data_IF_889211069268
#
_entry.id   IF_889211069268
#
_cell.length_a   1.000
_cell.length_b   1.000
_cell.length_c   1.000
_cell.angle_alpha   90.00
_cell.angle_beta   90.00
_cell.angle_gamma   90.00
#
_symmetry.space_group_name_H-M   'P 1'
#
loop_
_entity.id
_entity.type
_entity.pdbx_description
1 polymer ?
#
# COMPACT_ATOMS: atom_id res chain seq x y z
N UNK A 1 13.63 -4.81 -8.87
CA UNK A 1 14.28 -5.55 -7.55
C UNK A 1 14.41 -5.05 -6.30
N UNK A 2 14.33 -3.49 -5.57
CA UNK A 2 13.78 -3.34 -4.32
C UNK A 2 12.63 -3.66 -4.02
N UNK A 3 11.45 -4.08 -4.57
CA UNK A 3 10.23 -4.58 -4.58
C UNK A 3 10.26 -6.07 -3.82
N UNK A 4 11.26 -6.68 -4.34
CA UNK A 4 11.45 -8.33 -4.06
C UNK A 4 12.64 -8.02 -2.48
N UNK A 5 13.54 -7.76 -2.80
CA UNK A 5 14.21 -7.23 -1.27
C UNK A 5 13.83 -6.90 -0.07
N UNK A 6 12.54 -6.19 -0.45
CA UNK A 6 11.41 -5.54 0.62
C UNK A 6 9.78 -6.79 1.17
N UNK A 7 9.77 -7.00 0.44
CA UNK A 7 9.65 -8.69 0.40
C UNK A 7 10.10 -9.87 1.17
N UNK A 8 11.37 -9.59 0.82
CA UNK A 8 12.11 -11.09 1.56
C UNK A 8 12.66 -10.24 2.52
N UNK A 9 12.56 -9.44 2.90
CA UNK A 9 13.42 -8.65 4.04
C UNK A 9 15.25 -8.89 4.23
N UNK A 10 15.24 -8.42 2.83
CA UNK A 10 16.58 -8.64 2.60
C UNK A 10 17.19 -7.14 2.37
N UNK A 11 18.69 -6.90 2.56
CA UNK A 11 19.40 -5.90 2.18
C UNK A 11 19.22 -5.65 1.26
N UNK A 12 19.19 -4.12 0.55
CA UNK A 12 19.44 -3.66 -0.67
C UNK A 12 21.11 -3.84 -1.29
N UNK A 13 21.51 -4.48 -2.41
CA UNK A 13 22.79 -4.46 -2.71
C UNK A 13 23.16 -2.99 -3.06
N UNK A 14 24.69 -2.60 -2.84
CA UNK A 14 25.09 -0.81 -2.78
C UNK A 14 25.06 -0.50 -4.42
N UNK A 15 24.96 -1.30 -5.55
CA UNK A 15 24.62 -0.23 -6.62
C UNK A 15 23.28 -0.03 -6.64
N UNK A 16 22.46 -0.52 -5.84
CA UNK A 16 20.85 -0.15 -6.17
C UNK A 16 20.09 0.76 -5.12
N UNK A 17 21.19 1.17 -4.49
CA UNK A 17 20.91 2.42 -2.95
C UNK A 17 20.71 3.82 -4.10
N UNK A 18 21.17 3.92 -5.73
CA UNK A 18 21.85 5.21 -6.31
C UNK A 18 21.37 5.07 -7.25
N UNK A 19 20.02 5.69 -7.98
CA UNK A 19 19.88 5.89 -9.40
C UNK A 19 20.41 6.36 -10.07
N UNK A 20 20.98 7.87 -9.57
CA UNK A 20 21.67 8.83 -9.87
C UNK A 20 22.70 8.33 -11.16
N UNK A 21 23.55 7.29 -10.78
CA UNK A 21 24.45 6.66 -12.03
C UNK A 21 23.58 6.28 -13.07
N UNK A 22 22.88 5.67 -13.10
CA UNK A 22 21.44 4.86 -14.37
C UNK A 22 20.59 6.23 -14.69
N UNK A 23 21.22 7.63 -14.57
CA UNK A 23 20.65 8.61 -15.31
C UNK A 23 18.90 8.71 -14.84
N UNK A 24 18.79 8.71 -13.47
CA UNK A 24 17.34 8.76 -12.64
C UNK A 24 17.62 10.30 -11.85
N UNK A 25 16.63 10.84 -12.50
CA UNK A 25 16.71 12.15 -11.87
C UNK A 25 15.31 12.57 -11.98
N UNK A 26 15.21 13.99 -10.76
CA UNK A 26 13.58 14.47 -10.25
C UNK A 26 13.27 14.01 -9.61
N UNK A 27 11.76 13.92 -9.25
CA UNK A 27 10.54 13.25 -8.56
C UNK A 27 10.60 12.04 -8.62
N UNK A 28 10.81 11.09 -9.38
CA UNK A 28 10.74 9.33 -9.41
C UNK A 28 11.39 9.02 -8.11
N UNK A 29 12.81 9.79 -8.99
CA UNK A 29 14.33 9.86 -7.57
C UNK A 29 14.01 9.36 -6.23
N UNK A 30 12.94 11.04 -5.87
CA UNK A 30 12.71 11.12 -4.80
C UNK A 30 12.21 10.07 -4.06
N UNK A 31 10.66 9.24 -4.82
CA UNK A 31 9.74 8.12 -4.55
C UNK A 31 10.73 6.92 -3.96
N UNK A 32 11.79 6.88 -5.18
CA UNK A 32 12.95 5.54 -5.18
C UNK A 32 13.97 5.95 -3.78
N UNK A 33 14.47 6.88 -3.54
CA UNK A 33 14.77 7.21 -2.17
C UNK A 33 14.61 6.49 -1.13
N UNK A 34 12.96 6.79 -0.95
CA UNK A 34 11.76 6.92 -0.05
C UNK A 34 12.27 5.10 0.16
N UNK A 35 11.58 4.30 -1.06
CA UNK A 35 11.52 2.98 -0.80
C UNK A 35 13.34 2.21 -0.11
N UNK A 36 14.17 2.87 -0.84
CA UNK A 36 15.57 2.38 -0.16
C UNK A 36 15.60 2.53 1.16
N UNK A 37 15.29 3.64 1.35
CA UNK A 37 15.44 3.75 3.13
C UNK A 37 14.60 3.26 3.66
N UNK A 38 13.17 2.42 3.17
CA UNK A 38 12.10 1.82 4.13
C UNK A 38 12.36 0.47 3.48
N UNK A 39 13.23 -0.16 3.00
CA UNK A 39 14.16 -1.69 2.65
C UNK A 39 14.87 -1.53 3.72
N UNK A 40 15.92 -0.53 4.01
CA UNK A 40 17.08 -0.92 4.65
C UNK A 40 16.32 -0.14 6.32
N UNK A 41 15.31 0.27 6.44
CA UNK A 41 14.58 0.17 7.76
C UNK A 41 14.09 -1.42 8.09
N UNK A 42 13.56 -1.89 7.34
CA UNK A 42 13.32 -3.36 7.53
C UNK A 42 14.25 -4.38 7.78
N UNK A 43 14.88 -4.32 6.61
CA UNK A 43 16.22 -5.30 7.29
C UNK A 43 16.53 -5.08 8.06
N UNK A 44 17.10 -4.14 8.72
CA UNK A 44 17.81 -3.90 10.10
C UNK A 44 16.77 -4.29 11.33
N UNK A 45 15.56 -3.53 11.12
CA UNK A 45 13.96 -4.79 12.70
C UNK A 45 14.70 -6.06 12.28
N UNK A 46 14.36 -5.95 10.96
CA UNK A 46 14.70 -8.00 11.08
C UNK A 46 15.51 -9.27 11.51
N UNK A 47 16.88 -8.00 11.02
CA UNK A 47 17.96 -8.14 11.70
C UNK A 47 18.01 -8.63 13.61
N UNK A 48 17.37 -7.44 14.08
CA UNK A 48 17.84 -7.04 15.35
C UNK A 48 16.80 -7.81 16.27
N UNK A 49 15.60 -7.91 15.82
CA UNK A 49 14.84 -9.52 16.30
C UNK A 49 15.38 -10.93 15.90
N UNK A 50 16.31 -11.37 15.21
CA UNK A 50 16.83 -12.22 14.97
C UNK A 50 17.77 -12.20 16.03
N UNK A 51 18.85 -11.39 16.49
CA UNK A 51 19.59 -11.27 17.60
C UNK A 51 19.02 -11.35 18.91
N UNK A 52 19.12 -12.83 19.30
CA UNK A 52 18.42 -13.10 20.59
C UNK A 52 19.05 -12.50 21.59
N UNK A 53 20.14 -11.56 21.32
CA UNK A 53 21.23 -11.32 22.50
C UNK A 53 20.53 -9.22 22.53
N UNK A 54 20.78 -9.05 24.39
CA UNK A 54 20.39 -7.72 24.57
C UNK A 54 20.43 -6.52 23.86
N UNK A 55 19.04 -6.10 22.93
CA UNK A 55 19.21 -5.31 21.78
C UNK A 55 19.46 -3.74 22.39
N UNK A 56 20.90 -3.13 21.73
CA UNK A 56 20.80 -2.33 21.92
C UNK A 56 20.13 -1.23 21.77
N UNK A 57 19.76 -1.10 22.68
CA UNK A 57 18.44 0.52 23.09
C UNK A 57 18.51 1.19 22.29
N UNK A 58 19.76 2.11 22.35
CA UNK A 58 20.28 2.87 21.17
C UNK A 58 19.76 2.96 19.83
N UNK A 59 20.22 1.83 19.17
CA UNK A 59 20.00 1.60 17.89
C UNK A 59 18.52 1.16 17.30
N UNK A 60 17.43 0.71 18.23
CA UNK A 60 16.33 0.55 18.21
C UNK A 60 15.74 2.21 18.26
N UNK A 61 16.01 3.01 19.13
CA UNK A 61 16.03 4.65 19.35
C UNK A 61 16.68 5.40 18.11
N UNK A 62 16.96 4.70 17.33
CA UNK A 62 17.71 5.28 16.11
C UNK A 62 16.94 4.43 14.62
N UNK A 63 16.17 3.55 15.06
CA UNK A 63 15.54 2.68 13.96
C UNK A 63 14.37 3.47 14.21
N UNK A 64 13.55 3.48 15.29
CA UNK A 64 12.74 4.86 15.52
C UNK A 64 12.71 6.30 15.16
N UNK A 65 13.36 6.78 15.43
CA UNK A 65 13.53 8.11 14.79
C UNK A 65 13.46 8.31 13.18
N UNK A 66 14.33 7.12 12.51
CA UNK A 66 14.35 7.29 10.90
C UNK A 66 12.78 6.68 10.68
N UNK A 67 12.23 5.85 11.38
CA UNK A 67 10.53 5.27 11.32
C UNK A 67 9.95 6.66 11.41
N UNK A 68 9.72 7.83 12.00
CA UNK A 68 9.35 9.18 12.25
C UNK A 68 9.71 10.02 10.87
N UNK A 69 11.07 9.90 11.18
CA UNK A 69 11.34 11.04 9.50
C UNK A 69 11.19 10.32 8.07
N UNK A 70 11.04 9.01 7.87
CA UNK A 70 10.31 8.80 6.47
C UNK A 70 9.16 8.49 6.59
N UNK A 71 8.32 8.38 8.04
CA UNK A 71 6.45 8.75 7.71
C UNK A 71 6.49 10.38 7.38
N UNK A 72 7.41 11.10 8.05
CA UNK A 72 7.04 12.72 7.38
C UNK A 72 7.18 12.87 5.94
N UNK A 73 8.81 12.15 5.26
CA UNK A 73 8.79 11.93 4.25
C UNK A 73 7.91 11.78 2.99
N UNK A 74 7.51 10.45 3.45
CA UNK A 74 6.49 10.07 3.03
C UNK A 74 5.32 10.89 2.37
N UNK A 75 5.13 11.74 3.46
CA UNK A 75 3.73 13.34 3.70
C UNK A 75 4.12 13.79 2.62
N UNK A 76 5.41 14.77 2.83
CA UNK A 76 5.84 15.42 2.01
C UNK A 76 5.55 15.13 0.49
N UNK A 77 6.50 13.81 0.52
CA UNK A 77 5.99 13.18 -0.91
C UNK A 77 5.09 13.00 -1.50
N UNK A 78 3.70 12.68 -0.81
CA UNK A 78 2.42 12.68 -0.87
C UNK A 78 1.86 14.63 -1.96
N UNK A 79 2.43 15.29 -0.70
CA UNK A 79 1.43 16.76 -0.58
C UNK A 79 2.63 17.24 -2.06
N UNK A 80 3.53 17.02 -2.49
CA UNK A 80 4.47 17.50 -3.34
C UNK A 80 3.47 17.09 -4.91
N UNK A 81 3.98 15.49 -4.80
CA UNK A 81 3.03 14.89 -5.62
C UNK A 81 1.62 15.09 -6.14
N UNK A 82 0.90 15.47 -5.23
CA UNK A 82 -0.30 16.11 -5.73
C UNK A 82 -0.21 17.70 -5.62
N UNK A 83 0.56 18.30 -5.14
CA UNK A 83 0.36 19.63 -5.58
C UNK A 83 1.64 19.79 -7.70
N UNK A 84 1.76 19.15 -7.84
CA UNK A 84 2.40 19.01 -9.29
C UNK A 84 1.15 19.05 -10.29
N UNK A 85 0.17 18.60 -9.81
CA UNK A 85 -1.05 18.84 -10.63
C UNK A 85 -1.19 18.05 -11.82
N UNK A 86 -0.31 17.19 -11.53
CA UNK A 86 -0.31 16.20 -13.17
C UNK A 86 -1.30 14.73 -12.49
N UNK A 87 -1.40 14.36 -11.09
CA UNK A 87 -2.13 13.45 -10.80
C UNK A 87 -3.21 13.80 -9.98
N UNK A 88 -4.22 13.17 -10.61
CA UNK A 88 -5.96 13.36 -9.98
C UNK A 88 -5.87 13.35 -8.40
N UNK A 89 -6.42 13.90 -7.67
CA UNK A 89 -7.66 14.04 -6.79
C UNK A 89 -8.59 12.35 -7.25
N UNK A 90 -8.41 11.66 -6.31
CA UNK A 90 -9.45 10.78 -6.43
C UNK A 90 -10.65 11.03 -6.37
N UNK A 91 -12.00 10.57 -7.17
CA UNK A 91 -12.97 11.02 -6.70
C UNK A 91 -13.65 9.75 -5.81
N UNK A 92 -14.30 9.56 -4.33
CA UNK A 92 -15.15 8.82 -4.11
C UNK A 92 -16.57 8.46 -4.56
N UNK A 93 -16.87 7.37 -4.82
CA UNK A 93 -17.75 6.64 -5.12
C UNK A 93 -18.39 5.19 -4.32
N UNK A 94 -19.88 5.42 -4.13
CA UNK A 94 -20.82 4.54 -3.95
C UNK A 94 -20.96 3.20 -4.63
N UNK A 95 -20.81 1.74 -4.41
CA UNK A 95 -20.80 0.96 -5.74
C UNK A 95 -22.39 0.77 -5.03
N UNK A 96 -23.30 0.43 -6.12
CA UNK A 96 -24.84 -0.23 -5.82
C UNK A 96 -24.62 -1.03 -5.63
N UNK A 97 -25.51 -1.97 -4.71
CA UNK A 97 -25.85 -2.95 -4.43
C UNK A 97 -25.99 -3.40 -2.74
N UNK A 98 -26.77 -4.35 -2.76
CA UNK A 98 -26.57 -4.59 -1.56
C UNK A 98 -26.12 -5.94 -0.92
N UNK A 99 -24.83 -6.26 0.24
CA UNK A 99 -24.48 -7.69 -0.27
C UNK A 99 -23.65 -7.37 1.34
N UNK A 100 -23.32 -8.49 2.20
CA UNK A 100 -22.44 -8.30 3.37
C UNK A 100 -21.18 -7.84 2.52
N UNK A 101 -20.69 -6.77 3.05
CA UNK A 101 -19.20 -6.92 2.76
C UNK A 101 -18.10 -7.64 3.88
N UNK A 102 -16.98 -7.66 3.93
CA UNK A 102 -16.31 -8.06 2.32
C UNK A 102 -16.88 -8.77 1.45
N UNK A 103 -16.58 -8.71 0.18
CA UNK A 103 -16.90 -9.64 -0.80
C UNK A 103 -15.42 -9.39 -2.14
N UNK A 104 -15.44 -10.40 -2.87
CA UNK A 104 -14.50 -10.63 -4.03
C UNK A 104 -14.40 -8.94 -4.80
N UNK A 105 -13.13 -9.04 -4.66
CA UNK A 105 -12.86 -7.44 -5.32
C UNK A 105 -13.12 -6.32 -4.89
N UNK A 106 -14.19 -6.26 -3.65
CA UNK A 106 -14.67 -5.10 -3.10
C UNK A 106 -14.93 -5.17 -1.44
N UNK A 107 -13.87 -4.51 -0.47
CA UNK A 107 -14.00 -4.91 0.61
C UNK A 107 -14.78 -4.26 1.30
N UNK A 108 -15.22 -2.88 0.83
CA UNK A 108 -16.39 -2.21 1.18
C UNK A 108 -17.05 -1.61 0.13
N UNK A 109 -18.43 -1.10 0.37
CA UNK A 109 -18.91 -0.56 -0.41
C UNK A 109 -18.56 0.93 -1.18
N UNK A 110 -17.26 1.72 -0.55
CA UNK A 110 -16.43 2.37 -0.83
C UNK A 110 -15.47 2.06 -1.57
N UNK A 111 -15.73 3.34 -3.13
CA UNK A 111 -14.38 2.95 -4.43
C UNK A 111 -13.89 4.29 -4.51
N UNK A 112 -13.13 4.33 -5.13
CA UNK A 112 -11.97 5.43 -5.89
C UNK A 112 -11.87 5.44 -7.27
N UNK A 113 -12.39 6.53 -7.62
CA UNK A 113 -12.39 6.34 -8.55
C UNK A 113 -11.34 7.61 -9.47
N UNK A 114 -10.34 7.17 -10.73
CA UNK A 114 -9.17 8.45 -10.97
C UNK A 114 -9.83 8.25 -12.48
N UNK A 115 -8.81 9.25 -13.01
CA UNK A 115 -9.46 9.98 -14.44
C UNK A 115 -8.25 8.55 -15.27
N UNK A 116 -7.26 8.20 -14.87
CA UNK A 116 -6.63 6.87 -15.66
C UNK A 116 -6.03 5.71 -14.77
N UNK A 117 -5.32 4.91 -14.75
CA UNK A 117 -5.25 3.66 -14.41
C UNK A 117 -3.84 3.42 -13.75
N UNK A 118 -2.83 4.57 -14.36
CA UNK A 118 -1.13 5.13 -13.73
C UNK A 118 -1.57 5.78 -12.29
N UNK A 119 -2.45 6.72 -12.43
CA UNK A 119 -2.96 7.54 -11.13
C UNK A 119 -3.32 6.65 -10.09
N UNK A 120 -4.02 6.11 -10.43
CA UNK A 120 -4.63 4.61 -9.55
C UNK A 120 -3.63 3.66 -8.72
N UNK A 121 -3.10 2.74 -9.51
CA UNK A 121 -1.66 2.56 -9.82
C UNK A 121 -0.36 3.09 -8.84
N UNK A 122 -0.23 4.26 -9.02
CA UNK A 122 0.79 5.32 -8.11
C UNK A 122 0.28 5.12 -6.62
N UNK A 123 -1.08 5.70 -6.33
CA UNK A 123 -1.95 5.60 -5.41
C UNK A 123 -1.98 4.12 -4.14
N UNK A 124 -2.20 3.21 -5.41
CA UNK A 124 -2.17 2.04 -4.56
C UNK A 124 -0.79 1.55 -3.98
N UNK A 125 0.48 1.88 -5.18
CA UNK A 125 1.50 1.59 -4.49
C UNK A 125 2.00 2.59 -3.21
N UNK A 126 1.64 3.60 -3.01
CA UNK A 126 1.64 4.30 -1.68
C UNK A 126 0.97 4.31 -0.76
N UNK A 127 0.12 3.86 -0.62
CA UNK A 127 -0.81 2.84 0.35
C UNK A 127 -0.12 1.74 0.84
N UNK A 128 -0.23 0.98 -0.08
CA UNK A 128 1.30 -0.25 0.45
C UNK A 128 2.24 0.06 1.01
N UNK A 129 2.81 0.80 0.50
CA UNK A 129 4.49 1.24 1.34
C UNK A 129 4.30 2.15 2.69
N UNK A 130 3.23 2.89 2.82
CA UNK A 130 2.73 3.58 3.97
C UNK A 130 1.95 2.51 4.86
N UNK A 131 1.34 1.61 4.68
CA UNK A 131 1.06 0.29 5.45
C UNK A 131 2.07 -0.65 6.10
N UNK A 132 2.99 -0.53 5.05
CA UNK A 132 4.15 -1.34 5.46
C UNK A 132 5.34 -1.03 6.27
N UNK A 133 5.33 0.73 6.17
CA UNK A 133 6.07 1.58 7.16
C UNK A 133 5.39 1.25 8.58
N UNK A 134 3.99 1.50 8.74
CA UNK A 134 3.04 1.14 9.84
C UNK A 134 3.35 -0.22 10.30
N UNK A 135 3.67 -1.02 10.01
CA UNK A 135 3.93 -2.54 10.10
C UNK A 135 5.47 -2.28 10.78
N UNK A 136 6.22 -2.00 10.36
CA UNK A 136 7.57 -1.63 10.70
C UNK A 136 7.85 -0.93 11.78
N UNK A 137 7.41 0.06 12.08
CA UNK A 137 7.02 0.79 12.97
C UNK A 137 6.54 0.39 13.95
N UNK A 138 5.60 -0.47 14.31
CA UNK A 138 4.95 -1.47 15.49
C UNK A 138 6.20 -2.15 15.62
N UNK A 139 6.78 -3.03 15.17
CA UNK A 139 7.95 -3.88 15.05
C UNK A 139 9.02 -3.28 15.90
N UNK A 140 9.52 -1.85 15.37
CA UNK A 140 10.66 -1.07 16.44
C UNK A 140 10.09 -0.67 17.63
N UNK A 141 9.00 -0.71 17.89
CA UNK A 141 7.81 -0.38 19.01
C UNK A 141 8.18 -1.79 20.14
N UNK A 142 7.61 -2.45 19.73
CA UNK A 142 7.71 -4.00 20.31
C UNK A 142 9.49 -4.46 20.68
N UNK A 143 10.65 -4.08 19.93
CA UNK A 143 11.43 -3.86 20.27
C UNK A 143 12.00 -3.42 21.71
N UNK A 144 11.60 -1.74 21.53
CA UNK A 144 11.51 -0.70 22.32
C UNK A 144 10.35 -1.10 24.03
N UNK A 145 9.16 -1.67 24.06
CA UNK A 145 8.52 -1.60 24.83
C UNK A 145 8.02 -3.32 24.80
N UNK A 146 8.81 -4.56 24.92
CA UNK A 146 8.01 -5.70 24.78
C UNK A 146 6.95 -5.75 25.60
N UNK A 147 6.67 -5.51 26.53
CA UNK A 147 5.95 -5.67 27.86
C UNK A 147 4.64 -5.03 27.60
N UNK A 148 4.10 -3.87 26.33
CA UNK A 148 3.28 -2.96 26.24
C UNK A 148 2.31 -3.55 25.05
N UNK A 149 0.95 -3.34 25.63
CA UNK A 149 0.00 -3.52 24.49
C UNK A 149 0.01 -2.46 23.58
N UNK A 150 0.59 -2.74 22.08
CA UNK A 150 0.90 -1.92 21.09
C UNK A 150 -0.48 -1.87 20.33
N UNK A 151 -1.86 -2.92 20.44
CA UNK A 151 -2.57 -2.72 20.18
C UNK A 151 -3.78 -1.83 20.49
N UNK A 152 -3.91 -1.20 21.61
CA UNK A 152 -4.59 0.09 22.28
C UNK A 152 -4.08 1.28 21.57
N UNK A 153 -2.74 1.28 21.55
CA UNK A 153 -1.72 2.69 21.16
C UNK A 153 -1.44 2.87 19.77
N UNK A 154 -1.44 1.72 18.78
CA UNK A 154 -1.77 1.76 17.75
C UNK A 154 -2.19 2.59 17.01
N UNK A 155 -3.23 3.14 17.45
CA UNK A 155 -4.88 4.47 16.63
C UNK A 155 -3.79 5.86 17.25
N UNK A 156 -2.81 5.60 18.40
CA UNK A 156 -2.37 7.09 18.72
C UNK A 156 -0.93 7.34 17.88
N UNK A 157 -0.33 6.39 17.80
CA UNK A 157 0.74 6.34 17.50
C UNK A 157 0.59 6.45 15.48
N UNK A 158 -0.45 6.02 14.95
CA UNK A 158 -0.61 5.99 13.51
C UNK A 158 -2.09 5.95 13.36
N UNK A 159 -2.58 7.55 13.59
CA UNK A 159 -3.86 8.29 13.64
C UNK A 159 -4.60 7.90 12.10
N UNK A 160 -3.02 7.77 10.69
CA UNK A 160 -3.91 7.92 9.46
C UNK A 160 -4.01 5.92 9.22
N UNK A 161 -3.75 5.33 10.05
CA UNK A 161 -3.74 3.75 9.53
C UNK A 161 -5.04 3.44 9.20
N UNK A 162 -6.58 3.62 9.65
CA UNK A 162 -7.54 3.28 9.21
C UNK A 162 -7.68 4.13 7.87
N UNK A 163 -7.38 5.03 7.44
CA UNK A 163 -7.46 5.89 6.32
C UNK A 163 -6.77 5.27 5.36
N UNK A 164 -5.36 4.89 5.72
CA UNK A 164 -4.53 3.94 4.92
C UNK A 164 -5.15 2.80 4.31
N UNK A 165 -5.53 2.06 5.18
CA UNK A 165 -6.48 0.96 5.39
C UNK A 165 -7.11 1.04 3.79
N UNK A 166 -8.51 1.85 4.62
CA UNK A 166 -9.55 1.90 3.79
C UNK A 166 -9.13 2.21 2.40
N UNK A 167 -8.08 3.15 2.06
CA UNK A 167 -7.77 4.23 0.43
C UNK A 167 -6.97 2.44 0.10
N UNK A 168 -6.32 2.36 0.41
CA UNK A 168 -5.75 0.96 -0.30
C UNK A 168 -6.81 -0.09 -0.75
N UNK A 169 -7.92 -0.57 0.24
CA UNK A 169 -8.84 -1.15 0.15
C UNK A 169 -9.76 -0.60 -1.20
N UNK A 170 -10.41 0.79 -0.66
CA UNK A 170 -11.24 1.53 -2.21
C UNK A 170 -10.49 1.59 -3.56
N UNK A 171 -9.30 1.70 -4.10
CA UNK A 171 -8.65 1.64 -5.15
C UNK A 171 -8.08 0.10 -5.66
N UNK A 172 -8.53 -1.52 -5.12
CA UNK A 172 -8.26 -2.25 -5.48
C UNK A 172 -9.44 -2.24 -6.87
N UNK A 173 -10.83 -2.26 -6.78
CA UNK A 173 -12.04 -2.72 -7.69
C UNK A 173 -11.92 -1.39 -9.01
N UNK A 174 -11.25 -0.42 -8.35
CA UNK A 174 -10.62 0.19 -10.19
C UNK A 174 -9.78 -0.18 -11.00
N UNK A 175 -8.57 -0.65 -10.11
CA UNK A 175 -7.43 -1.07 -10.71
C UNK A 175 -8.06 -2.58 -11.18
N UNK A 176 -8.88 -3.19 -10.78
CA UNK A 176 -9.00 -4.42 -11.17
C UNK A 176 -9.93 -4.13 -12.65
N UNK A 177 -10.42 -2.92 -12.96
CA UNK A 177 -11.24 -2.58 -13.88
C UNK A 177 -12.90 -2.76 -13.60
N UNK A 178 -13.18 -3.43 -12.30
CA UNK A 178 -14.13 -4.06 -11.57
C UNK A 178 -15.34 -2.30 -11.10
N UNK A 179 -15.00 -1.12 -11.10
CA UNK A 179 -15.54 -0.26 -11.55
C UNK A 179 -14.52 0.52 -12.48
N UNK A 180 -15.44 1.38 -13.09
CA UNK A 180 -15.17 2.47 -14.72
C UNK A 180 -15.64 4.00 -13.94
N UNK A 181 -14.90 4.58 -13.75
CA UNK A 181 -15.56 5.95 -13.74
C UNK A 181 -16.00 6.65 -14.84
N UNK A 182 -17.64 7.36 -14.52
CA UNK A 182 -17.82 8.08 -15.69
C UNK A 182 -16.74 9.01 -16.57
N UNK A 183 -17.22 9.16 -17.76
CA UNK A 183 -16.29 10.02 -18.45
C UNK A 183 -16.54 11.44 -17.79
N UNK A 184 -18.04 11.71 -17.37
CA UNK A 184 -18.29 13.00 -17.26
C UNK A 184 -17.28 13.62 -15.74
N UNK A 185 -16.94 12.67 -14.81
CA UNK A 185 -16.21 12.78 -13.72
C UNK A 185 -15.14 13.68 -14.05
N UNK A 186 -14.20 13.43 -14.72
CA UNK A 186 -12.91 13.79 -14.65
C UNK A 186 -12.57 14.84 -16.71
N UNK A 187 -14.11 15.52 -17.08
CA UNK A 187 -13.78 16.41 -18.14
C UNK A 187 -13.93 17.53 -17.43
N UNK A 188 -13.49 18.74 -18.34
CA UNK A 188 -13.37 20.47 -17.99
C UNK A 188 -14.88 20.90 -18.19
N UNK A 189 -15.64 20.35 -18.23
CA UNK A 189 -17.44 20.80 -18.25
C UNK A 189 -17.53 21.20 -16.72
N UNK A 190 -18.36 21.92 -16.95
CA UNK A 190 -18.92 22.63 -15.41
C UNK A 190 -19.88 22.13 -14.51
N UNK A 191 -20.02 20.76 -15.61
CA UNK A 191 -21.36 19.76 -15.10
C UNK A 191 -19.93 18.43 -14.23
N UNK A 192 -19.21 18.22 -14.35
CA UNK A 192 -17.68 17.86 -13.36
C UNK A 192 -18.38 18.13 -11.55
N UNK A 193 -18.63 19.53 -11.74
CA UNK A 193 -18.71 20.15 -10.04
C UNK A 193 -19.97 19.73 -9.38
N UNK A 194 -21.01 19.14 -10.02
CA UNK A 194 -22.38 19.02 -9.33
C UNK A 194 -22.59 17.34 -8.68
N UNK A 195 -21.49 16.69 -9.55
CA UNK A 195 -21.73 15.19 -8.94
C UNK A 195 -21.29 14.80 -7.61
N UNK A 196 -22.10 15.04 -6.41
CA UNK A 196 -21.36 14.92 -4.93
C UNK A 196 -21.51 13.79 -4.38
N UNK A 197 -22.19 12.68 -4.85
CA UNK A 197 -21.79 10.99 -4.56
C UNK A 197 -22.13 10.02 -5.22
N UNK A 198 -21.16 9.96 -6.80
CA UNK A 198 -21.28 8.74 -7.78
C UNK A 198 -21.60 7.36 -7.39
N UNK A 199 -23.08 7.33 -8.03
CA UNK A 199 -23.25 5.57 -7.75
C UNK A 199 -22.70 4.84 -8.86
N UNK A 200 -21.44 4.12 -8.59
CA UNK A 200 -20.95 2.88 -9.90
C UNK A 200 -21.65 1.45 -9.46
N UNK A 201 -21.69 1.17 -10.90
CA UNK A 201 -22.52 -0.34 -10.99
C UNK A 201 -21.07 -1.30 -11.07
N UNK A 202 -21.32 -2.30 -10.52
CA UNK A 202 -19.50 -2.90 -10.90
C UNK A 202 -19.80 -3.68 -12.24
N UNK A 203 -18.51 -3.46 -13.15
CA UNK A 203 -18.45 -4.30 -14.42
C UNK A 203 -18.51 -5.85 -14.21
N UNK A 204 -19.03 -6.64 -15.01
CA UNK A 204 -18.64 -7.73 -15.07
C UNK A 204 -17.88 -8.13 -16.06
N UNK A 205 -17.38 -7.58 -16.83
CA UNK A 205 -16.63 -8.06 -17.96
C UNK A 205 -15.11 -8.80 -17.42
N UNK A 206 -14.78 -9.66 -18.05
CA UNK A 206 -13.81 -10.33 -17.79
C UNK A 206 -12.47 -9.43 -17.22
N UNK A 207 -11.39 -9.57 -16.53
CA UNK A 207 -10.73 -9.16 -16.18
C UNK A 207 -9.52 -8.89 -16.98
N UNK A 208 -8.73 -8.25 -17.27
CA UNK A 208 -7.71 -8.04 -18.25
C UNK A 208 -6.57 -8.72 -17.87
N UNK A 209 -5.69 -9.41 -18.20
CA UNK A 209 -4.71 -10.27 -17.29
C UNK A 209 -3.18 -9.39 -16.97
N UNK A 210 -2.71 -8.30 -17.43
CA UNK A 210 -1.43 -7.17 -17.17
C UNK A 210 -2.35 -6.21 -16.20
N UNK A 211 -3.69 -6.53 -15.46
CA UNK A 211 -4.05 -5.31 -14.12
C UNK A 211 -3.56 -6.05 -13.36
N UNK A 212 -2.98 -7.73 -13.19
CA UNK A 212 -3.16 -8.40 -11.65
C UNK A 212 -1.68 -8.27 -11.75
N UNK A 213 -0.75 -7.66 -12.68
CA UNK A 213 0.93 -7.95 -12.72
C UNK A 213 0.99 -6.43 -12.05
N UNK A 214 0.00 -5.60 -11.69
CA UNK A 214 0.05 -3.95 -11.42
C UNK A 214 -0.48 -4.27 -10.03
N UNK A 215 -1.16 -4.87 -9.61
CA UNK A 215 -1.78 -5.06 -8.16
C UNK A 215 -1.20 -6.09 -7.30
N UNK A 216 -0.12 -7.19 -7.56
CA UNK A 216 0.26 -8.51 -7.01
C UNK A 216 1.27 -8.13 -6.33
N UNK A 217 1.95 -6.98 -5.97
CA UNK A 217 2.99 -6.45 -4.94
C UNK A 217 1.92 -5.77 -4.75
N UNK A 218 1.31 -4.74 -4.44
CA UNK A 218 0.89 -4.04 -3.77
C UNK A 218 -0.23 -5.26 -2.52
N UNK A 219 -0.87 -5.96 -3.12
CA UNK A 219 -1.87 -6.92 -2.41
C UNK A 219 -0.64 -8.02 -1.69
N UNK A 220 0.31 -8.23 -2.07
CA UNK A 220 1.38 -9.61 -1.13
C UNK A 220 1.92 -8.33 -0.13
N UNK A 221 2.22 -7.36 0.07
CA UNK A 221 2.51 -6.61 0.93
C UNK A 221 1.39 -6.08 1.93
N UNK A 222 0.22 -5.86 1.28
CA UNK A 222 -0.77 -6.05 2.57
C UNK A 222 -1.05 -7.04 3.21
N UNK A 223 -1.26 -8.34 2.35
CA UNK A 223 -1.26 -9.89 2.66
C UNK A 223 -0.59 -10.52 3.45
N UNK A 224 0.76 -9.81 3.51
CA UNK A 224 2.44 -10.36 4.73
C UNK A 224 2.41 -9.20 6.00
N UNK A 225 1.37 -8.26 6.26
CA UNK A 225 1.54 -7.46 7.29
C UNK A 225 1.07 -7.93 8.62
N UNK A 226 1.82 -8.28 9.72
CA UNK A 226 0.77 -8.60 10.40
C UNK A 226 0.90 -8.41 11.60
N UNK A 227 1.24 -7.20 12.07
CA UNK A 227 1.16 -6.35 13.19
C UNK A 227 -0.10 -5.19 13.35
N UNK A 228 0.03 -4.48 11.96
CA UNK A 228 -1.34 -3.56 11.14
C UNK A 228 -2.35 -3.53 11.27
N UNK A 229 -2.65 -4.13 10.80
CA UNK A 229 -3.67 -4.81 10.21
C UNK A 229 -4.90 -5.34 10.68
N UNK A 230 -6.30 -4.76 10.37
CA UNK A 230 -7.14 -5.92 11.13
C UNK A 230 -7.38 -7.15 10.21
N UNK A 231 -7.60 -8.38 10.90
CA UNK A 231 -7.47 -9.13 10.47
C UNK A 231 -8.63 -9.66 9.14
N UNK A 232 -9.52 -8.92 8.82
CA UNK A 232 -10.20 -8.54 7.66
C UNK A 232 -9.95 -8.18 6.53
N UNK A 233 -9.36 -7.14 6.61
CA UNK A 233 -8.41 -6.96 5.29
C UNK A 233 -7.47 -7.58 4.99
N UNK A 234 -6.48 -8.03 5.95
CA UNK A 234 -5.55 -9.05 5.70
C UNK A 234 -5.67 -10.40 4.55
N UNK A 235 -6.76 -11.06 5.75
CA UNK A 235 -7.66 -11.94 4.82
C UNK A 235 -8.14 -12.07 3.43
N UNK A 236 -9.03 -10.86 3.32
CA UNK A 236 -9.44 -9.94 2.12
C UNK A 236 -8.08 -9.96 0.97
N UNK A 237 -7.58 -9.34 1.13
CA UNK A 237 -6.34 -9.47 0.75
C UNK A 237 -5.62 -10.61 -0.15
N UNK A 238 -5.46 -11.47 0.91
CA UNK A 238 -4.89 -12.78 0.68
C UNK A 238 -5.87 -13.90 -0.89
N UNK A 239 -7.55 -13.36 -0.20
CA UNK A 239 -8.26 -14.15 -1.19
C UNK A 239 -7.98 -13.41 -2.42
N UNK A 240 -8.20 -11.48 -2.75
CA UNK A 240 -7.63 -11.30 -3.75
C UNK A 240 -6.55 -11.71 -4.47
N UNK A 241 -5.39 -12.05 -3.99
CA UNK A 241 -3.91 -12.57 -4.23
C UNK A 241 -3.87 -13.60 -4.57
N UNK A 242 -4.77 -14.45 -4.62
CA UNK A 242 -5.36 -15.89 -4.62
C UNK A 242 -5.58 -15.96 -6.10
N UNK A 243 -6.83 -15.23 -6.29
CA UNK A 243 -7.74 -15.14 -7.30
C UNK A 243 -6.83 -14.43 -8.41
N UNK A 244 -6.06 -13.70 -8.24
CA UNK A 244 -5.01 -13.00 -9.60
C UNK A 244 -3.69 -13.88 -9.64
N UNK A 245 -3.83 -15.01 -8.60
CA UNK A 245 -3.24 -15.91 -9.45
C UNK A 245 -3.19 -17.01 -9.74
N UNK A 246 -4.78 -17.54 -9.48
CA UNK A 246 -5.59 -19.05 -10.56
C UNK A 246 -5.76 -17.95 -11.70
N UNK A 247 -5.70 -16.35 -12.07
CA UNK A 247 -6.57 -16.01 -13.20
C UNK A 247 -5.30 -16.46 -14.45
N UNK A 248 -3.39 -16.31 -13.22
CA UNK A 248 -2.55 -16.19 -14.31
C UNK A 248 -1.88 -17.18 -14.52
N UNK A 249 -2.79 -18.54 -13.91
CA UNK A 249 -1.82 -20.08 -13.60
C UNK A 249 -0.36 -19.71 -12.70
N UNK A 250 -0.52 -19.18 -12.10
CA UNK A 250 0.78 -19.02 -11.27
C UNK A 250 0.89 -20.15 -10.07
N UNK A 251 1.11 -20.85 -9.94
CA UNK A 251 0.75 -21.85 -8.73
C UNK A 251 1.98 -21.22 -7.29
N UNK A 252 2.97 -20.76 -7.74
CA UNK A 252 4.03 -19.68 -6.82
C UNK A 252 3.47 -18.34 -5.88
N UNK A 253 2.11 -17.86 -6.53
CA UNK A 253 1.45 -16.95 -5.94
C UNK A 253 0.18 -17.13 -4.72
N UNK A 254 -0.57 -18.70 -5.30
CA UNK A 254 -1.27 -19.61 -4.71
C UNK A 254 -0.92 -19.72 -3.54
N UNK A 255 0.88 -20.27 -3.17
CA UNK A 255 1.40 -20.32 -2.04
C UNK A 255 1.92 -19.55 -1.04
N UNK A 256 1.98 -17.96 -1.77
CA UNK A 256 1.79 -16.68 -0.71
C UNK A 256 0.38 -16.71 -0.06
N UNK A 257 -0.85 -16.69 -0.72
CA UNK A 257 -2.34 -16.53 -0.39
C UNK A 257 -2.38 -17.59 0.74
N UNK A 258 -1.90 -18.91 0.41
CA UNK A 258 -1.93 -19.65 1.59
C UNK A 258 -1.66 -19.76 2.75
N UNK A 259 -0.54 -19.08 3.03
CA UNK A 259 0.57 -19.50 4.04
C UNK A 259 -0.06 -18.83 4.75
N UNK A 260 0.27 -19.15 6.01
CA UNK A 260 -0.47 -18.59 7.07
C UNK A 260 0.18 -17.13 8.24
#
# INVERSE_FOLDING_TARGET
>A
MIRSCILRDRDLPDWLIDGEPFGERDSDLAYDRLFVRLAKLRSAVVALERQHVEVCIARVEELDRESIALRSAFLNWRDDFLSAGVHGRYQTATVVGSGPWPRLHFYSSTVYLYANLTDATAWLNYFAVCLLLCDTSVRIFQLLQPAFDWKHELPTRNPDMANLCQGFAAIIPFCLERVKAPKALFSDSATAATVTDPHVVENKEPMRLYLSGLIVWPLTVVSSLLHCLDDGLQRWARQELAEMARIKGYGGLEAVASAP
#
